data_IF_820094543770
#
_entry.id   IF_820094543770
#
_cell.length_a   1.000
_cell.length_b   1.000
_cell.length_c   1.000
_cell.angle_alpha   90.00
_cell.angle_beta   90.00
_cell.angle_gamma   90.00
#
_symmetry.space_group_name_H-M   'P 1'
#
loop_
_entity.id
_entity.type
_entity.pdbx_description
1 polymer ?
#
# COMPACT_ATOMS: atom_id res chain seq x y z
N UNK A 1 2.43 -18.54 28.33
CA UNK A 1 2.81 -17.26 28.34
C UNK A 1 2.03 -16.49 30.02
N UNK A 2 3.13 -16.27 30.75
CA UNK A 2 2.73 -15.83 31.76
C UNK A 2 2.07 -14.55 31.96
N UNK A 3 1.11 -13.70 33.16
CA UNK A 3 0.83 -12.37 33.16
C UNK A 3 1.92 -11.84 33.18
N UNK A 4 2.79 -11.69 33.63
CA UNK A 4 4.21 -11.11 33.98
C UNK A 4 4.97 -10.87 33.07
N UNK A 5 4.80 -11.98 31.93
CA UNK A 5 5.47 -11.85 30.39
C UNK A 5 4.65 -10.15 29.67
N UNK A 6 3.44 -10.63 29.76
CA UNK A 6 1.98 -10.25 29.26
C UNK A 6 2.92 -8.52 29.50
N UNK A 7 2.64 -8.18 30.48
CA UNK A 7 2.81 -6.52 31.56
C UNK A 7 4.23 -6.44 31.15
N UNK A 8 5.12 -6.86 31.21
CA UNK A 8 6.68 -6.83 30.67
C UNK A 8 6.32 -6.40 29.28
N UNK A 9 5.84 -6.83 28.01
CA UNK A 9 6.06 -6.54 26.87
C UNK A 9 5.24 -5.42 26.72
N UNK A 10 3.83 -5.16 27.82
CA UNK A 10 3.58 -3.90 27.64
C UNK A 10 4.24 -2.61 27.70
N UNK A 11 4.81 -2.70 28.95
CA UNK A 11 6.04 -1.45 29.53
C UNK A 11 6.66 -1.66 28.30
N UNK A 12 7.35 -2.41 27.58
CA UNK A 12 8.23 -2.20 26.79
C UNK A 12 7.79 -1.75 25.11
N UNK A 13 6.32 -1.92 25.15
CA UNK A 13 5.80 -1.19 23.93
C UNK A 13 5.43 0.57 24.36
N UNK A 14 4.64 0.92 26.11
CA UNK A 14 4.85 2.28 26.29
C UNK A 14 6.14 2.57 26.29
N UNK A 15 7.46 2.27 26.70
CA UNK A 15 8.59 2.24 26.74
C UNK A 15 9.14 3.27 24.99
N UNK A 16 9.21 2.27 24.28
CA UNK A 16 8.93 2.80 22.81
C UNK A 16 8.41 3.35 22.17
N UNK A 17 7.20 3.73 22.36
CA UNK A 17 5.94 4.60 22.20
C UNK A 17 6.59 6.22 22.76
N UNK A 18 6.73 6.07 24.08
CA UNK A 18 7.43 7.37 24.68
C UNK A 18 8.79 7.85 24.05
N UNK A 19 9.47 6.98 23.70
CA UNK A 19 10.96 7.11 23.09
C UNK A 19 10.79 7.69 21.78
N UNK A 20 9.56 7.60 21.24
CA UNK A 20 9.33 8.22 19.59
C UNK A 20 9.23 9.90 19.57
N UNK A 21 9.68 10.34 19.53
CA UNK A 21 9.67 11.79 19.80
C UNK A 21 8.41 11.98 18.39
N UNK A 22 7.25 13.16 19.27
CA UNK A 22 5.87 13.27 18.29
C UNK A 22 6.83 14.22 17.21
N UNK A 23 6.02 14.08 15.89
CA UNK A 23 6.77 14.25 14.45
C UNK A 23 5.93 15.61 14.52
N UNK A 24 6.81 16.79 14.79
CA UNK A 24 6.51 18.22 14.55
C UNK A 24 5.94 18.56 13.39
N UNK A 25 4.38 18.25 12.88
CA UNK A 25 3.79 18.90 11.79
C UNK A 25 3.14 19.53 11.96
N UNK A 26 3.12 20.79 11.25
CA UNK A 26 2.50 21.75 11.03
C UNK A 26 0.60 21.19 11.38
N UNK A 27 -0.14 22.34 11.66
CA UNK A 27 -1.66 21.85 12.04
C UNK A 27 -2.22 21.42 10.60
N UNK A 28 -1.88 22.01 9.45
CA UNK A 28 -2.61 21.79 8.11
C UNK A 28 -1.87 20.28 7.67
N UNK A 29 -0.81 20.65 8.01
CA UNK A 29 0.29 19.11 7.32
C UNK A 29 -0.43 18.08 7.63
N UNK A 30 -0.61 17.09 6.14
CA UNK A 30 -0.67 15.76 6.83
C UNK A 30 -0.09 14.59 7.47
N UNK A 31 -0.71 14.26 8.22
CA UNK A 31 -0.67 13.21 9.16
C UNK A 31 0.47 12.20 8.88
N UNK A 32 0.98 11.88 7.45
CA UNK A 32 1.45 10.53 6.83
C UNK A 32 2.84 10.44 7.93
N UNK A 33 3.33 9.17 8.07
CA UNK A 33 4.42 8.90 9.56
C UNK A 33 5.34 8.91 8.26
N UNK A 34 5.61 9.15 7.42
CA UNK A 34 6.77 9.43 6.95
C UNK A 34 7.05 11.08 6.37
N UNK A 35 6.18 12.08 7.41
CA UNK A 35 6.22 13.75 7.41
C UNK A 35 6.46 13.84 5.78
N UNK A 36 4.86 14.00 5.59
CA UNK A 36 4.39 14.56 4.56
C UNK A 36 4.32 16.38 4.67
N UNK A 37 4.81 16.62 3.45
CA UNK A 37 4.84 18.08 3.84
C UNK A 37 3.89 19.13 2.90
N UNK A 38 2.60 18.36 2.38
CA UNK A 38 1.25 18.57 1.50
C UNK A 38 0.57 18.83 2.56
N UNK A 39 -0.33 19.91 2.23
CA UNK A 39 -1.48 20.17 3.10
C UNK A 39 -2.52 18.79 3.00
N UNK A 40 -3.55 19.22 4.04
CA UNK A 40 -4.86 18.32 4.51
C UNK A 40 -5.79 18.95 3.40
N UNK A 41 -6.01 17.82 2.72
CA UNK A 41 -7.46 17.73 1.91
C UNK A 41 -8.84 18.34 2.45
N UNK A 42 -9.62 19.08 2.02
CA UNK A 42 -11.00 19.56 2.25
C UNK A 42 -11.66 18.36 2.28
N UNK A 43 -12.32 18.55 2.98
CA UNK A 43 -14.01 17.61 2.92
C UNK A 43 -15.02 18.61 2.50
N UNK A 44 -15.89 18.51 1.80
CA UNK A 44 -17.26 19.45 1.19
C UNK A 44 -18.08 19.92 2.21
N UNK A 45 -17.59 19.93 3.64
CA UNK A 45 -18.16 20.57 4.91
C UNK A 45 -16.86 21.84 4.97
N UNK A 46 -16.22 21.82 4.24
CA UNK A 46 -14.87 22.74 4.79
C UNK A 46 -13.90 22.00 6.01
N UNK A 47 -14.20 21.05 6.54
CA UNK A 47 -13.32 20.74 7.38
C UNK A 47 -11.99 20.17 6.68
N UNK A 48 -10.68 19.98 7.30
CA UNK A 48 -9.54 18.98 6.77
C UNK A 48 -9.46 18.04 7.33
N UNK A 49 -9.57 16.90 6.07
CA UNK A 49 -9.20 15.39 6.35
C UNK A 49 -7.98 15.33 7.08
N UNK A 50 -7.47 14.27 7.68
CA UNK A 50 -6.34 13.89 8.49
C UNK A 50 -4.92 13.74 7.69
N UNK A 51 -5.15 13.42 6.22
CA UNK A 51 -4.20 13.07 5.33
C UNK A 51 -4.52 14.03 4.00
N UNK A 52 -3.48 14.62 2.84
CA UNK A 52 -3.20 15.44 2.25
C UNK A 52 -4.19 14.08 0.84
N UNK A 53 -4.52 14.31 -0.37
CA UNK A 53 -5.37 14.37 -1.43
C UNK A 53 -4.81 12.78 -1.71
N UNK A 54 -3.47 12.70 -2.35
CA UNK A 54 -2.47 12.11 -2.32
C UNK A 54 -2.35 10.82 -1.34
N UNK A 55 -2.20 10.73 -0.26
CA UNK A 55 -2.56 9.51 1.39
C UNK A 55 -4.22 9.35 0.91
N UNK A 56 -4.95 10.30 1.44
CA UNK A 56 -6.12 9.58 1.10
C UNK A 56 -6.39 8.88 0.08
N UNK A 57 -6.06 9.06 -1.43
CA UNK A 57 -6.38 7.68 -2.16
C UNK A 57 -5.66 6.21 -2.48
N UNK A 58 -4.71 7.27 -2.07
CA UNK A 58 -4.01 5.39 -1.37
C UNK A 58 -4.09 4.73 -0.63
N UNK A 59 -4.85 5.41 0.90
CA UNK A 59 -5.66 4.77 1.45
C UNK A 59 -6.83 4.22 1.27
N UNK A 60 -7.50 4.87 0.34
CA UNK A 60 -8.77 4.29 -0.43
C UNK A 60 -8.69 3.15 -1.26
N UNK A 61 -7.59 3.25 -2.26
CA UNK A 61 -6.78 2.24 -2.83
C UNK A 61 -6.77 0.80 -1.69
N UNK A 62 -5.63 1.11 -1.05
CA UNK A 62 -5.41 -0.15 -0.21
C UNK A 62 -7.07 -1.03 0.33
N UNK A 63 -7.63 -0.17 0.75
CA UNK A 63 -9.00 -0.17 1.58
C UNK A 63 -9.52 -1.30 0.49
N UNK A 64 -10.09 -0.99 -0.14
CA UNK A 64 -10.80 -1.36 -1.67
C UNK A 64 -10.06 -2.63 -2.27
N UNK A 65 -8.54 -2.49 -2.58
CA UNK A 65 -7.75 -3.92 -2.38
C UNK A 65 -7.97 -5.24 -1.36
N UNK A 66 -7.74 -4.74 -0.25
CA UNK A 66 -8.19 -5.27 0.75
C UNK A 66 -9.79 -6.16 0.84
N UNK A 67 -10.61 -4.96 0.62
CA UNK A 67 -12.04 -5.55 1.23
C UNK A 67 -12.11 -6.45 -0.72
N UNK A 68 -11.25 -6.36 -1.96
CA UNK A 68 -12.05 -7.09 -2.74
C UNK A 68 -11.37 -8.74 -2.43
N UNK A 69 -9.95 -8.33 -1.95
CA UNK A 69 -9.24 -10.05 -1.95
C UNK A 69 -9.99 -10.51 -0.90
N UNK A 70 -10.61 -10.13 0.06
CA UNK A 70 -11.63 -10.40 1.44
C UNK A 70 -12.78 -11.10 0.81
N UNK A 71 -13.30 -10.16 -0.35
CA UNK A 71 -14.61 -10.75 -1.61
C UNK A 71 -14.24 -12.17 -2.13
N UNK A 72 -13.35 -12.14 -2.83
CA UNK A 72 -13.00 -12.97 -3.56
C UNK A 72 -12.11 -14.31 -3.00
N UNK A 73 -11.75 -14.23 -1.92
CA UNK A 73 -11.58 -15.27 -0.80
C UNK A 73 -12.50 -15.95 -0.35
N UNK A 74 -13.83 -15.45 0.05
CA UNK A 74 -14.90 -15.78 0.45
C UNK A 74 -15.83 -16.86 -0.62
N UNK A 75 -15.74 -16.44 -2.06
CA UNK A 75 -16.05 -16.96 -3.00
C UNK A 75 -15.00 -18.20 -3.01
N UNK A 76 -13.87 -18.26 -3.41
CA UNK A 76 -13.02 -19.60 -3.70
C UNK A 76 -12.96 -20.43 -2.83
N UNK A 77 -13.14 -20.26 -1.06
CA UNK A 77 -13.51 -20.95 -0.49
C UNK A 77 -14.52 -20.72 0.88
N UNK A 78 -15.25 -21.36 1.01
CA UNK A 78 -16.17 -21.21 2.17
C UNK A 78 -15.89 -21.82 3.44
N UNK A 79 -14.79 -22.28 3.62
CA UNK A 79 -13.98 -23.21 4.72
C UNK A 79 -13.21 -22.13 5.04
N UNK A 80 -12.69 -21.48 4.16
CA UNK A 80 -11.91 -20.58 4.41
C UNK A 80 -11.96 -19.29 5.33
N UNK A 81 -13.63 -18.84 4.64
CA UNK A 81 -14.33 -17.79 5.34
C UNK A 81 -14.55 -17.94 6.59
N UNK A 82 -14.89 -18.88 7.54
CA UNK A 82 -14.53 -19.41 8.78
C UNK A 82 -13.85 -18.89 9.62
N UNK A 83 -12.32 -19.39 9.15
CA UNK A 83 -10.94 -18.87 9.68
C UNK A 83 -10.93 -17.17 9.57
N UNK A 84 -11.12 -16.40 8.62
CA UNK A 84 -11.21 -14.81 8.33
C UNK A 84 -12.34 -14.41 9.69
N UNK A 85 -13.80 -14.81 9.40
CA UNK A 85 -14.18 -14.10 10.06
C UNK A 85 -13.72 -14.82 11.86
N UNK A 86 -13.19 -15.56 12.32
CA UNK A 86 -12.46 -15.85 13.89
C UNK A 86 -11.56 -14.67 14.15
N UNK A 87 -10.42 -14.41 13.29
CA UNK A 87 -9.74 -13.31 12.96
C UNK A 87 -9.86 -12.19 13.00
N UNK A 88 -11.40 -11.80 12.56
CA UNK A 88 -12.65 -10.53 12.32
C UNK A 88 -12.16 -9.72 14.17
N UNK A 89 -11.48 -8.28 14.23
CA UNK A 89 -11.19 -7.29 15.02
C UNK A 89 -12.29 -7.68 16.35
N UNK A 90 -12.24 -8.22 17.11
CA UNK A 90 -13.47 -7.47 18.41
C UNK A 90 -13.78 -5.94 17.87
N UNK A 91 -15.18 -6.24 17.72
CA UNK A 91 -15.99 -5.19 17.46
C UNK A 91 -15.60 -4.12 18.63
N UNK A 92 -14.59 -3.08 17.85
CA UNK A 92 -14.64 -1.93 19.09
C UNK A 92 -16.12 -1.32 19.41
N UNK A 93 -16.13 -1.98 20.50
CA UNK A 93 -17.05 -1.15 21.32
C UNK A 93 -16.32 0.26 21.69
N UNK A 94 -16.59 0.99 20.91
CA UNK A 94 -16.28 2.40 21.33
C UNK A 94 -16.40 2.76 22.27
N UNK A 95 -15.04 3.59 23.17
CA UNK A 95 -15.07 4.32 24.25
C UNK A 95 -15.81 5.82 23.43
N UNK A 96 -16.73 5.42 24.15
CA UNK A 96 -17.72 6.41 23.84
C UNK A 96 -17.12 7.90 24.18
N UNK A 97 -16.34 8.77 23.33
CA UNK A 97 -15.96 9.90 23.59
C UNK A 97 -16.93 11.15 24.47
N UNK A 98 -17.69 11.11 25.30
CA UNK A 98 -18.55 12.25 25.38
C UNK A 98 -18.19 12.41 27.08
N UNK A 99 -17.10 13.16 26.89
CA UNK A 99 -17.79 14.07 28.43
C UNK A 99 -18.06 15.30 27.93
N UNK A 100 -19.54 15.05 28.58
CA UNK A 100 -20.21 16.44 28.14
C UNK A 100 -20.50 16.46 29.19
N UNK A 101 -20.02 17.99 29.90
CA UNK A 101 -20.25 18.40 31.07
C UNK A 101 -21.95 18.91 30.75
N UNK A 102 -22.82 18.97 31.89
CA UNK A 102 -24.37 19.51 31.88
C UNK A 102 -24.27 21.29 31.30
N UNK A 103 -24.70 21.67 30.52
CA UNK A 103 -25.05 22.99 30.57
C UNK A 103 -26.39 23.35 29.92
N UNK A 104 -27.05 23.66 30.71
CA UNK A 104 -28.69 24.40 30.75
C UNK A 104 -29.37 24.38 29.26
N UNK A 105 -30.75 23.90 28.87
CA UNK A 105 -31.90 24.32 28.85
C UNK A 105 -31.84 25.22 27.21
N UNK A 106 -32.28 24.65 26.56
CA UNK A 106 -33.37 25.58 25.30
C UNK A 106 -34.14 24.64 24.65
N UNK A 107 -35.68 24.64 24.69
CA UNK A 107 -36.81 24.53 24.46
C UNK A 107 -36.23 24.64 22.75
N UNK A 108 -36.75 23.91 21.68
CA UNK A 108 -38.04 24.05 20.88
C UNK A 108 -38.27 22.59 20.66
N UNK A 109 -39.86 22.59 20.03
CA UNK A 109 -40.81 21.69 20.23
C UNK A 109 -40.40 20.96 18.88
N UNK A 110 -41.63 19.69 18.78
CA UNK A 110 -42.55 18.78 17.90
C UNK A 110 -42.38 20.15 16.23
N UNK A 111 -41.95 19.32 15.27
CA UNK A 111 -42.81 18.79 14.19
C UNK A 111 -42.59 17.36 13.49
N UNK A 112 -44.40 16.99 13.61
CA UNK A 112 -44.40 15.96 12.64
C UNK A 112 -44.50 16.08 11.35
N UNK A 113 -43.72 15.12 10.35
CA UNK A 113 -44.60 14.60 8.68
C UNK A 113 -44.82 15.11 8.07
N UNK A 114 -44.07 14.96 6.77
CA UNK A 114 -45.03 15.04 5.68
C UNK A 114 -44.12 14.27 4.39
N UNK A 115 -44.34 13.77 3.79
CA UNK A 115 -43.33 12.65 2.62
C UNK A 115 -43.01 13.91 1.67
N UNK A 116 -41.99 12.70 1.19
CA UNK A 116 -41.58 13.00 0.16
C UNK A 116 -41.40 12.35 -1.29
N UNK A 117 -42.16 13.32 -1.95
CA UNK A 117 -42.66 13.06 -3.38
C UNK A 117 -41.45 12.71 -4.59
N UNK A 118 -41.88 11.80 -5.33
CA UNK A 118 -41.47 11.71 -6.46
C UNK A 118 -39.54 12.21 -6.78
N UNK A 119 -38.83 11.18 -7.30
CA UNK A 119 -37.59 11.14 -7.88
C UNK A 119 -38.22 11.56 -9.24
N UNK A 120 -37.51 12.67 -9.95
CA UNK A 120 -37.32 12.56 -11.62
C UNK A 120 -36.36 11.75 -11.97
N UNK A 121 -36.50 11.21 -13.04
CA UNK A 121 -36.02 10.65 -14.27
C UNK A 121 -35.32 12.06 -14.73
N UNK A 122 -33.84 11.57 -15.13
CA UNK A 122 -33.98 13.01 -15.91
C UNK A 122 -32.74 11.77 -16.96
N UNK A 123 -33.24 11.69 -18.35
CA UNK A 123 -32.83 11.52 -19.36
C UNK A 123 -32.32 12.26 -20.54
N UNK A 124 -30.73 12.21 -20.55
CA UNK A 124 -30.18 12.92 -21.43
C UNK A 124 -29.95 11.96 -22.69
N UNK A 125 -30.38 12.72 -23.45
CA UNK A 125 -30.19 12.33 -25.39
C UNK A 125 -28.75 13.17 -25.45
N UNK A 126 -27.90 12.39 -26.27
CA UNK A 126 -26.99 12.48 -26.57
C UNK A 126 -26.61 12.22 -28.46
N UNK A 127 -26.70 13.69 -29.30
CA UNK A 127 -26.66 13.42 -30.68
C UNK A 127 -25.03 13.12 -31.05
N UNK A 128 -25.33 12.39 -32.11
CA UNK A 128 -23.81 12.17 -33.13
C UNK A 128 -24.06 12.72 -33.89
N UNK A 129 -22.90 13.10 -34.96
CA UNK A 129 -22.39 13.07 -36.25
C UNK A 129 -20.69 13.25 -36.41
N UNK A 130 -20.25 12.60 -36.45
CA UNK A 130 -19.78 12.17 -37.95
C UNK A 130 -19.26 13.92 -38.61
N UNK A 131 -17.98 13.71 -39.48
CA UNK A 131 -17.84 12.97 -40.77
C UNK A 131 -16.43 13.17 -41.36
N UNK A 132 -15.64 12.38 -42.19
CA UNK A 132 -14.70 12.63 -43.23
C UNK A 132 -13.29 12.53 -42.87
N UNK A 133 -12.04 12.27 -43.12
CA UNK A 133 -11.48 11.13 -44.36
C UNK A 133 -10.82 11.96 -45.90
N UNK A 134 -9.84 11.03 -46.02
CA UNK A 134 -9.35 11.52 -47.29
C UNK A 134 -8.40 13.07 -47.18
N UNK A 135 -6.76 12.98 -47.97
CA UNK A 135 -6.04 11.89 -48.94
C UNK A 135 -4.46 12.91 -48.84
N UNK A 136 -3.51 12.74 -48.98
CA UNK A 136 -2.09 12.00 -49.64
C UNK A 136 -1.94 13.48 -50.63
N UNK A 137 -0.44 13.02 -51.07
CA UNK A 137 0.58 13.70 -51.71
C UNK A 137 1.16 15.45 -51.04
N UNK A 138 2.39 15.86 -51.75
CA UNK A 138 3.32 15.00 -52.47
C UNK A 138 4.87 16.44 -52.50
N UNK A 139 5.95 16.11 -52.91
CA UNK A 139 6.71 16.69 -53.06
C UNK A 139 7.00 18.18 -52.27
N UNK A 140 8.57 18.69 -52.32
CA UNK A 140 10.13 18.11 -53.40
C UNK A 140 11.24 18.12 -52.13
N UNK A 141 12.40 18.16 -52.54
CA UNK A 141 13.86 18.32 -52.47
C UNK A 141 14.83 17.66 -52.16
N UNK A 142 15.47 17.01 -52.79
CA UNK A 142 16.61 16.30 -53.17
C UNK A 142 18.19 17.00 -52.45
N UNK A 143 18.82 16.52 -52.16
CA UNK A 143 20.17 16.56 -52.27
C UNK A 143 21.05 15.00 -52.15
N UNK A 144 21.31 14.46 -53.13
CA UNK A 144 22.48 13.75 -53.59
C UNK A 144 23.90 14.09 -53.13
N UNK A 145 23.89 12.81 -52.23
CA UNK A 145 25.43 12.68 -51.92
C UNK A 145 26.19 11.36 -51.80
N UNK A 146 27.05 11.12 -52.71
CA UNK A 146 27.58 9.59 -53.27
C UNK A 146 28.30 9.25 -52.21
N UNK A 147 28.64 7.89 -51.99
CA UNK A 147 29.39 6.52 -52.25
C UNK A 147 30.60 6.88 -51.34
N UNK A 148 31.00 5.70 -50.75
CA UNK A 148 31.28 4.85 -50.99
C UNK A 148 31.31 2.87 -50.41
N UNK A 149 30.85 1.79 -51.32
CA UNK A 149 31.62 0.82 -50.88
C UNK A 149 32.09 0.39 -49.65
N UNK A 150 32.14 -0.16 -48.82
CA UNK A 150 32.83 -0.77 -47.97
C UNK A 150 32.34 -2.42 -47.17
N UNK A 151 32.78 -3.39 -48.11
CA UNK A 151 33.53 -4.53 -47.40
C UNK A 151 32.42 -5.52 -46.34
N UNK A 152 31.81 -6.03 -46.37
CA UNK A 152 31.69 -7.72 -46.05
C UNK A 152 32.50 -8.38 -45.38
N UNK A 153 32.32 -8.23 -44.13
CA UNK A 153 32.98 -9.04 -42.77
C UNK A 153 33.30 -8.36 -41.76
N UNK A 154 31.65 -8.50 -41.03
CA UNK A 154 31.76 -8.59 -39.33
C UNK A 154 30.33 -8.81 -38.82
N UNK A 155 29.75 -10.25 -39.23
CA UNK A 155 28.65 -10.58 -38.84
C UNK A 155 28.95 -11.56 -37.57
N UNK A 156 30.39 -11.78 -37.72
CA UNK A 156 30.47 -13.35 -36.49
C UNK A 156 30.40 -12.52 -35.22
N UNK A 157 31.48 -11.19 -34.95
CA UNK A 157 31.66 -10.39 -34.08
C UNK A 157 30.40 -10.00 -32.94
N UNK A 158 29.48 -9.54 -33.69
CA UNK A 158 28.24 -9.20 -33.14
C UNK A 158 27.35 -10.78 -32.11
N UNK A 159 27.38 -11.69 -32.56
CA UNK A 159 26.72 -13.10 -32.05
C UNK A 159 27.98 -13.17 -30.80
N UNK A 160 29.15 -13.27 -30.83
CA UNK A 160 29.91 -13.77 -29.66
C UNK A 160 29.67 -12.74 -28.55
N UNK A 161 29.70 -11.74 -29.10
CA UNK A 161 29.58 -10.72 -28.03
C UNK A 161 28.09 -10.57 -27.43
N UNK A 162 26.91 -11.31 -27.82
CA UNK A 162 25.91 -11.38 -26.99
C UNK A 162 25.67 -12.55 -26.51
N UNK A 163 26.81 -13.30 -26.79
CA UNK A 163 26.60 -14.78 -26.09
C UNK A 163 27.82 -14.83 -24.60
N UNK A 164 28.77 -13.95 -24.85
CA UNK A 164 29.71 -13.75 -23.42
C UNK A 164 28.87 -13.00 -22.82
N UNK A 165 28.27 -11.66 -23.11
CA UNK A 165 27.25 -11.17 -22.02
C UNK A 165 26.26 -12.07 -21.18
N UNK A 166 25.47 -13.14 -21.80
CA UNK A 166 24.49 -13.85 -21.25
C UNK A 166 25.26 -14.99 -20.52
N UNK A 167 26.69 -15.43 -20.74
CA UNK A 167 27.44 -16.15 -19.24
C UNK A 167 27.37 -15.27 -18.49
N UNK A 168 27.46 -14.11 -18.65
CA UNK A 168 28.28 -13.02 -17.52
C UNK A 168 26.94 -12.82 -16.87
N UNK A 169 25.68 -12.87 -17.08
CA UNK A 169 24.78 -12.89 -16.86
C UNK A 169 24.09 -13.93 -15.66
N UNK A 170 24.27 -15.46 -16.48
CA UNK A 170 23.87 -16.48 -15.62
C UNK A 170 25.23 -16.97 -14.43
N UNK A 171 26.19 -16.51 -14.76
CA UNK A 171 27.06 -16.71 -13.49
C UNK A 171 26.97 -15.55 -12.33
N UNK A 172 25.76 -13.90 -12.80
CA UNK A 172 25.86 -13.10 -11.58
C UNK A 172 24.76 -13.78 -10.73
N UNK A 173 24.01 -14.13 -11.91
CA UNK A 173 22.16 -14.68 -11.35
C UNK A 173 23.25 -15.95 -10.37
N UNK A 174 23.64 -16.91 -10.57
CA UNK A 174 24.31 -17.91 -9.60
C UNK A 174 24.83 -17.61 -8.66
N UNK A 175 25.89 -16.21 -8.56
CA UNK A 175 26.26 -15.73 -7.30
C UNK A 175 25.29 -15.34 -6.53
N UNK A 176 24.33 -14.38 -6.64
CA UNK A 176 23.11 -13.68 -6.31
C UNK A 176 22.15 -15.10 -5.42
N UNK A 177 22.11 -16.33 -5.86
CA UNK A 177 21.24 -17.38 -5.49
C UNK A 177 22.69 -18.19 -4.20
N UNK A 178 23.54 -18.08 -4.62
CA UNK A 178 24.43 -19.14 -3.44
C UNK A 178 24.79 -17.59 -2.42
N UNK A 179 24.89 -16.27 -2.49
CA UNK A 179 24.70 -15.35 -1.75
C UNK A 179 23.44 -15.62 -0.81
N UNK A 180 22.38 -15.94 -1.31
CA UNK A 180 21.25 -15.87 -1.30
C UNK A 180 21.00 -16.96 -0.17
N UNK A 181 21.24 -18.09 -0.50
CA UNK A 181 21.17 -19.36 0.53
C UNK A 181 22.11 -19.42 1.57
N UNK A 182 23.79 -18.55 1.66
CA UNK A 182 24.36 -18.60 2.36
C UNK A 182 23.94 -17.46 3.61
N UNK A 183 23.09 -16.48 3.11
CA UNK A 183 22.03 -15.79 4.46
C UNK A 183 21.67 -16.44 5.13
N UNK A 184 20.28 -16.84 4.19
CA UNK A 184 19.53 -18.06 4.88
C UNK A 184 20.36 -19.26 5.83
N UNK A 185 21.55 -19.72 5.54
CA UNK A 185 21.75 -20.53 6.13
C UNK A 185 22.11 -19.54 7.65
N UNK A 186 23.13 -18.59 7.60
CA UNK A 186 23.70 -18.17 8.33
C UNK A 186 22.43 -17.37 9.64
N UNK A 187 21.06 -17.09 8.46
CA UNK A 187 19.89 -16.88 9.63
C UNK A 187 19.35 -18.20 10.47
N UNK A 188 19.56 -19.16 9.45
CA UNK A 188 19.04 -20.86 10.45
C UNK A 188 19.90 -20.50 11.51
N UNK A 189 21.36 -20.50 11.56
CA UNK A 189 22.18 -20.80 12.69
C UNK A 189 22.03 -20.24 14.15
N UNK A 190 21.92 -18.85 13.24
CA UNK A 190 21.52 -18.07 14.69
C UNK A 190 19.97 -17.78 15.39
N UNK A 191 19.54 -18.44 14.44
CA UNK A 191 18.07 -18.77 15.40
C UNK A 191 18.61 -19.60 15.97
N UNK A 192 18.76 -20.89 15.82
CA UNK A 192 19.07 -22.39 16.42
C UNK A 192 20.08 -22.12 17.36
N UNK A 193 21.15 -20.86 17.84
CA UNK A 193 21.95 -20.68 18.66
C UNK A 193 21.01 -19.62 19.78
N UNK A 194 20.37 -18.57 19.07
CA UNK A 194 18.94 -18.68 20.09
C UNK A 194 18.19 -19.21 20.95
N UNK A 195 18.03 -19.93 20.40
CA UNK A 195 17.13 -21.01 20.90
C UNK A 195 17.42 -22.11 21.70
N UNK A 196 18.64 -22.29 21.38
CA UNK A 196 19.80 -23.00 22.25
C UNK A 196 20.24 -22.35 23.71
N UNK A 197 20.36 -21.42 23.60
CA UNK A 197 20.57 -20.62 24.60
C UNK A 197 19.27 -20.03 25.08
N UNK A 198 18.07 -19.96 25.25
CA UNK A 198 16.95 -20.29 25.70
C UNK A 198 17.04 -21.59 26.63
N UNK A 199 16.86 -22.45 25.99
CA UNK A 199 16.76 -23.76 26.52
C UNK A 199 17.84 -24.42 27.84
N UNK A 200 19.09 -23.53 27.99
CA UNK A 200 19.81 -23.97 28.99
C UNK A 200 19.39 -22.82 29.99
N UNK A 201 19.05 -21.11 29.45
CA UNK A 201 18.53 -20.41 30.55
C UNK A 201 17.20 -21.01 31.56
N UNK A 202 16.61 -21.80 30.62
CA UNK A 202 15.47 -22.45 31.27
C UNK A 202 15.77 -23.64 32.31
N UNK A 203 16.86 -24.27 31.86
CA UNK A 203 17.36 -25.62 33.00
C UNK A 203 18.03 -25.40 34.08
N UNK A 204 18.49 -23.59 34.29
CA UNK A 204 19.13 -23.10 35.27
C UNK A 204 18.04 -22.96 36.18
N UNK A 205 17.24 -22.33 35.56
CA UNK A 205 16.17 -21.15 36.34
C UNK A 205 15.38 -22.68 37.57
N UNK A 206 15.13 -23.58 37.42
CA UNK A 206 14.98 -25.13 38.52
C UNK A 206 15.65 -25.20 39.28
N UNK A 207 16.93 -25.01 39.45
CA UNK A 207 17.58 -25.23 40.67
C UNK A 207 17.50 -24.38 41.63
#
# INVERSE_FOLDING_TARGET
MCEHHREYQRRKVAERRAAKAPLQLAPRQCKYYAGCGNQRAPKKNGELHSFCQKHRRRQNTTQRDRHSRLKSAVVASPVYSSRLRRRSPHKMVEPSCHQILPSVNSKISNFQGVPVLARPHFSDSNPSSATGRQQAEGIDSITTTTTPLNKCGSSDRVADQTLESLADIAIAEQEELFRRREAEKRFKEKCAAIWAAHLINASTCNQ
#
